data_IF_541309725730
#
_entry.id   IF_541309725730
#
_cell.length_a   1.000
_cell.length_b   1.000
_cell.length_c   1.000
_cell.angle_alpha   90.00
_cell.angle_beta   90.00
_cell.angle_gamma   90.00
#
_symmetry.space_group_name_H-M   'P 1'
#
loop_
_entity.id
_entity.type
_entity.pdbx_description
1 polymer ?
#
# COMPACT_ATOMS: atom_id res chain seq x y z
N UNK A 1 -1.82 17.23 -17.24
CA UNK A 1 -0.75 16.35 -17.34
C UNK A 1 0.39 15.89 -15.82
N UNK A 2 0.75 17.48 -15.60
CA UNK A 2 1.84 17.19 -14.53
C UNK A 2 0.77 17.19 -12.77
N UNK A 3 -0.17 18.18 -12.90
CA UNK A 3 -0.76 17.80 -11.98
C UNK A 3 -1.39 16.17 -11.16
N UNK A 4 -1.48 15.27 -12.15
CA UNK A 4 -1.21 13.73 -11.84
C UNK A 4 0.36 13.76 -10.76
N UNK A 5 0.97 13.93 -11.86
CA UNK A 5 1.90 13.73 -10.80
C UNK A 5 2.56 14.51 -9.55
N UNK A 6 2.20 15.61 -9.21
CA UNK A 6 2.22 15.81 -8.25
C UNK A 6 1.46 15.44 -7.48
N UNK A 7 0.01 14.90 -7.62
CA UNK A 7 -1.23 14.35 -6.67
C UNK A 7 -0.53 12.60 -6.11
N UNK A 8 0.41 12.03 -7.44
CA UNK A 8 0.61 10.98 -7.14
C UNK A 8 1.46 10.81 -5.88
N UNK A 9 2.72 11.79 -6.18
CA UNK A 9 4.23 11.94 -5.39
C UNK A 9 3.56 12.41 -4.05
N UNK A 10 1.99 13.52 -3.56
CA UNK A 10 1.85 13.75 -2.42
C UNK A 10 1.40 12.56 -1.83
N UNK A 11 0.71 11.72 -2.59
CA UNK A 11 0.10 10.73 -2.03
C UNK A 11 1.18 9.40 -1.44
N UNK A 12 2.20 9.32 -1.90
CA UNK A 12 3.10 8.28 -1.71
C UNK A 12 4.00 9.10 -0.97
N UNK A 13 4.34 10.09 -0.54
CA UNK A 13 5.24 10.90 0.55
C UNK A 13 3.76 10.78 1.84
N UNK A 14 2.99 10.69 1.56
CA UNK A 14 1.80 11.03 2.65
C UNK A 14 1.83 9.80 3.28
N UNK A 15 1.71 7.63 2.32
CA UNK A 15 1.39 7.03 2.80
C UNK A 15 3.14 6.29 3.10
N UNK A 16 3.96 6.65 3.08
CA UNK A 16 5.50 6.37 3.63
C UNK A 16 5.55 6.76 4.84
N UNK A 17 5.25 8.31 5.02
CA UNK A 17 5.16 8.75 6.44
C UNK A 17 4.14 7.93 7.56
N UNK A 18 3.05 7.68 7.27
CA UNK A 18 2.29 7.07 8.10
C UNK A 18 2.43 5.36 7.97
N UNK A 19 3.14 4.62 7.28
CA UNK A 19 3.74 3.54 6.87
C UNK A 19 4.85 3.19 7.89
N UNK A 20 5.75 4.52 7.73
CA UNK A 20 6.84 4.66 8.76
C UNK A 20 6.90 4.97 10.36
N UNK A 21 6.05 5.64 10.77
CA UNK A 21 5.53 5.57 11.91
C UNK A 21 5.55 4.30 13.05
N UNK A 22 4.81 3.13 12.42
CA UNK A 22 4.82 1.65 12.99
C UNK A 22 6.18 0.51 13.12
N UNK A 23 7.06 1.20 12.44
CA UNK A 23 8.22 -0.11 12.19
C UNK A 23 9.01 0.17 13.52
N UNK A 24 8.85 -0.51 14.68
CA UNK A 24 10.02 -0.98 15.81
C UNK A 24 10.80 -1.33 15.43
N UNK A 25 12.25 -1.60 16.05
CA UNK A 25 13.51 -2.23 15.35
C UNK A 25 13.95 -3.34 15.72
N UNK A 26 12.52 -4.02 15.18
CA UNK A 26 12.56 -5.58 15.48
C UNK A 26 12.00 -6.96 14.37
N UNK A 27 11.14 -6.30 13.48
CA UNK A 27 10.81 -6.75 11.94
C UNK A 27 11.60 -6.50 11.05
N UNK A 28 12.04 -7.34 10.16
CA UNK A 28 12.57 -7.40 9.31
C UNK A 28 11.18 -6.54 7.90
N UNK A 29 11.56 -5.51 6.92
CA UNK A 29 10.79 -5.15 5.97
C UNK A 29 9.94 -5.96 4.74
N UNK A 30 9.55 -7.51 5.39
CA UNK A 30 8.78 -8.13 4.73
C UNK A 30 7.43 -7.13 4.66
N UNK A 31 7.77 -6.90 3.39
CA UNK A 31 6.23 -6.01 2.78
C UNK A 31 5.06 -7.07 2.69
N UNK A 32 4.52 -6.36 4.02
CA UNK A 32 3.08 -6.88 4.41
C UNK A 32 2.64 -7.46 3.08
N UNK A 33 1.99 -8.83 3.15
CA UNK A 33 0.67 -9.32 2.50
C UNK A 33 -0.03 -7.91 1.67
N UNK A 34 -0.04 -7.58 2.25
CA UNK A 34 -1.21 -6.05 1.68
C UNK A 34 -0.61 -5.04 1.05
N UNK A 35 0.76 -4.64 1.33
CA UNK A 35 1.34 -3.31 0.73
C UNK A 35 1.83 -4.20 -0.77
N UNK A 36 2.26 -5.68 -1.03
CA UNK A 36 2.09 -6.01 -2.50
C UNK A 36 0.54 -5.79 -2.79
N UNK A 37 -0.58 -6.21 -2.11
CA UNK A 37 -1.72 -6.21 -2.82
C UNK A 37 -2.27 -5.11 -2.92
N UNK A 38 -1.72 -3.93 -2.30
CA UNK A 38 -2.12 -2.30 -2.63
C UNK A 38 -1.19 -1.93 -3.88
N UNK A 39 -0.16 -2.40 -3.83
CA UNK A 39 0.90 -1.74 -5.28
C UNK A 39 0.38 -2.63 -6.34
N UNK A 40 -0.27 -3.53 -6.39
CA UNK A 40 -1.39 -4.45 -7.54
C UNK A 40 -2.62 -3.61 -7.70
N UNK A 41 -3.24 -3.48 -6.65
CA UNK A 41 -4.29 -2.22 -7.27
C UNK A 41 -4.44 -0.86 -8.01
N UNK A 42 -3.47 -0.12 -6.99
CA UNK A 42 -2.74 1.05 -7.92
C UNK A 42 -2.71 0.78 -9.10
N UNK A 43 -1.43 -0.48 -9.36
CA UNK A 43 -1.33 -0.86 -11.12
C UNK A 43 -2.38 -1.52 -11.98
N UNK A 44 -3.99 -1.59 -11.23
CA UNK A 44 -5.14 -2.08 -12.16
C UNK A 44 -5.41 -2.72 -11.83
N UNK A 45 -3.77 -4.21 -11.77
CA UNK A 45 -3.48 -5.79 -11.78
C UNK A 45 -4.81 -6.54 -11.41
N UNK A 46 -5.44 -5.96 -10.01
CA UNK A 46 -6.75 -6.60 -9.16
C UNK A 46 -7.59 -5.99 -8.99
N UNK A 47 -8.63 -6.36 -9.40
CA UNK A 47 -10.06 -5.37 -8.80
C UNK A 47 -10.37 -4.86 -7.04
N UNK A 48 -11.26 -3.84 -7.58
CA UNK A 48 -11.48 -3.62 -5.93
C UNK A 48 -11.73 -4.88 -5.09
N UNK A 49 -12.29 -5.81 -5.67
CA UNK A 49 -13.17 -7.30 -4.75
C UNK A 49 -12.04 -8.07 -4.19
N UNK A 50 -11.52 -8.33 -5.71
CA UNK A 50 -10.32 -9.35 -5.06
C UNK A 50 -9.46 -8.31 -3.75
N UNK A 51 -9.25 -7.08 -4.08
CA UNK A 51 -8.38 -6.45 -3.08
C UNK A 51 -8.82 -6.57 -1.38
N UNK A 52 -10.20 -6.55 -1.54
CA UNK A 52 -11.03 -6.76 -0.51
C UNK A 52 -11.38 -8.05 0.13
N UNK A 53 -10.89 -8.99 -0.44
CA UNK A 53 -10.99 -10.54 -0.31
C UNK A 53 -9.89 -10.70 0.49
N UNK A 54 -8.58 -10.87 -0.10
CA UNK A 54 -7.49 -10.81 0.37
C UNK A 54 -6.80 -10.12 1.62
N UNK A 55 -7.37 -9.01 1.76
CA UNK A 55 -7.42 -8.29 2.72
C UNK A 55 -7.44 -8.66 3.81
N UNK A 56 -9.27 -9.30 4.08
CA UNK A 56 -9.85 -9.67 5.23
C UNK A 56 -9.23 -11.06 5.38
N UNK A 57 -8.98 -12.06 4.74
CA UNK A 57 -7.79 -13.17 4.32
C UNK A 57 -6.27 -12.99 5.32
N UNK A 58 -5.98 -11.92 5.31
CA UNK A 58 -4.39 -11.20 5.85
C UNK A 58 -4.71 -10.94 7.30
N UNK A 59 -6.04 -9.96 7.57
CA UNK A 59 -5.83 -9.76 8.76
C UNK A 59 -7.07 -10.67 9.68
N UNK A 60 -7.10 -11.72 9.04
CA UNK A 60 -7.66 -12.77 9.97
C UNK A 60 -6.64 -13.88 10.61
#
# INVERSE_FOLDING_TARGET
MLFWVLVILGIVVLVKWVAGGSSGPGEPPVKSALDILKERYARGEIGREEFEQKKRDIES
#
